data_IF_245818855317
#
_entry.id   IF_245818855317
#
_cell.length_a   1.000
_cell.length_b   1.000
_cell.length_c   1.000
_cell.angle_alpha   90.00
_cell.angle_beta   90.00
_cell.angle_gamma   90.00
#
_symmetry.space_group_name_H-M   'P 1'
#
loop_
_entity.id
_entity.type
_entity.pdbx_description
1 polymer ?
#
# COMPACT_ATOMS: atom_id res chain seq x y z
N UNK A 1 -4.44 9.53 -7.56
CA UNK A 1 -4.07 9.47 -6.19
C UNK A 1 -3.81 10.36 -4.83
N UNK A 2 -2.54 10.58 -5.30
CA UNK A 2 -2.14 11.74 -4.59
C UNK A 2 -2.53 12.62 -4.03
N UNK A 3 -3.47 13.23 -5.79
CA UNK A 3 -4.27 14.13 -5.36
C UNK A 3 -5.74 14.17 -5.15
N UNK A 4 -6.15 12.90 -5.40
CA UNK A 4 -7.31 12.26 -4.94
C UNK A 4 -7.54 12.33 -2.94
N UNK A 5 -6.20 12.33 -2.26
CA UNK A 5 -5.94 12.20 -1.20
C UNK A 5 -5.69 13.70 -0.41
N UNK A 6 -5.17 14.50 -1.09
CA UNK A 6 -4.59 15.74 -1.23
C UNK A 6 -3.23 15.62 -0.06
N UNK A 7 -2.60 14.40 -0.77
CA UNK A 7 -1.60 13.97 -0.16
C UNK A 7 -0.28 14.52 -0.97
N UNK A 8 0.41 15.79 -0.44
CA UNK A 8 1.36 16.25 -0.87
C UNK A 8 2.62 14.86 -1.30
N UNK A 9 3.09 14.61 -2.51
CA UNK A 9 3.64 13.48 -3.08
C UNK A 9 4.63 14.17 -3.85
N UNK A 10 5.86 13.32 -3.86
CA UNK A 10 7.06 13.21 -4.65
C UNK A 10 7.58 12.74 -5.00
N UNK A 11 7.41 12.49 -6.37
CA UNK A 11 7.94 11.55 -6.92
C UNK A 11 9.71 11.79 -7.59
N UNK A 12 10.13 11.11 -7.62
CA UNK A 12 11.70 10.75 -8.63
C UNK A 12 12.05 10.27 -9.29
N UNK A 13 11.78 10.04 -10.42
CA UNK A 13 12.49 9.11 -11.65
C UNK A 13 13.98 8.24 -11.27
N UNK A 14 13.86 6.87 -11.07
CA UNK A 14 15.28 6.41 -10.74
C UNK A 14 16.55 6.84 -11.41
N UNK A 15 15.87 6.90 -13.06
CA UNK A 15 17.30 7.82 -13.82
C UNK A 15 16.91 9.02 -14.40
N UNK A 16 17.49 9.47 -14.92
CA UNK A 16 17.28 11.03 -15.24
C UNK A 16 16.50 10.73 -16.44
N UNK A 17 15.23 11.12 -16.80
CA UNK A 17 14.68 11.13 -18.14
C UNK A 17 15.18 11.70 -19.30
N UNK A 18 15.95 12.88 -19.39
CA UNK A 18 16.67 13.47 -20.52
C UNK A 18 15.94 14.82 -20.08
N UNK A 19 16.34 15.96 -20.82
CA UNK A 19 16.10 16.95 -21.20
C UNK A 19 14.58 17.21 -21.73
N UNK A 20 13.87 16.26 -23.22
CA UNK A 20 12.87 16.01 -23.54
C UNK A 20 11.76 15.32 -23.28
N UNK A 21 12.27 14.50 -22.17
CA UNK A 21 10.85 13.80 -21.18
C UNK A 21 10.36 14.71 -20.41
N UNK A 22 11.43 15.34 -19.28
CA UNK A 22 10.39 16.24 -18.22
C UNK A 22 11.49 16.25 -17.05
N UNK A 23 11.48 16.90 -16.17
CA UNK A 23 12.22 16.67 -14.84
C UNK A 23 12.17 15.56 -13.75
N UNK A 24 13.44 14.84 -13.74
CA UNK A 24 13.45 13.35 -13.18
C UNK A 24 12.84 13.93 -11.77
N UNK A 25 12.48 15.08 -11.07
CA UNK A 25 11.68 14.92 -10.01
C UNK A 25 10.52 15.77 -10.00
N UNK A 26 8.94 15.55 -9.34
CA UNK A 26 8.13 16.70 -9.39
C UNK A 26 7.41 15.92 -8.50
N UNK A 27 6.30 17.20 -8.13
CA UNK A 27 5.42 16.94 -7.10
C UNK A 27 4.15 16.96 -7.52
N UNK A 28 2.90 16.14 -6.72
CA UNK A 28 1.06 16.04 -6.77
C UNK A 28 0.73 17.12 -5.57
N UNK A 29 -0.21 17.79 -5.60
CA UNK A 29 -0.94 18.39 -4.12
C UNK A 29 -0.01 18.47 -3.02
N UNK A 30 1.26 19.07 -3.32
CA UNK A 30 2.60 19.83 -2.37
C UNK A 30 2.08 21.07 -2.68
N UNK A 31 1.94 22.11 -3.25
CA UNK A 31 1.50 23.55 -3.57
C UNK A 31 0.09 24.25 -3.27
N UNK A 32 -1.24 22.93 -2.98
CA UNK A 32 -2.21 22.89 -2.24
C UNK A 32 -3.38 22.94 -3.87
N UNK A 33 -4.45 23.02 -3.31
CA UNK A 33 -5.73 22.07 -4.38
C UNK A 33 -5.91 23.52 -5.72
N UNK A 34 -5.12 24.96 -5.40
CA UNK A 34 -5.40 25.36 -6.98
C UNK A 34 -3.95 24.78 -7.64
N UNK A 35 -3.32 23.65 -7.64
CA UNK A 35 -1.83 23.72 -8.19
C UNK A 35 -2.09 22.06 -8.66
N UNK A 36 -3.24 21.40 -8.31
CA UNK A 36 -3.52 19.66 -8.15
C UNK A 36 -3.39 19.20 -9.57
N UNK A 37 -3.79 20.38 -10.55
CA UNK A 37 -4.30 19.45 -11.80
C UNK A 37 -3.46 19.77 -12.40
N UNK A 38 -2.44 21.13 -12.54
CA UNK A 38 -1.02 21.26 -13.21
C UNK A 38 -0.46 20.72 -12.88
N UNK A 39 0.08 20.11 -11.41
CA UNK A 39 0.75 18.86 -10.74
C UNK A 39 0.58 17.45 -11.88
N UNK A 40 -0.51 17.24 -12.05
CA UNK A 40 -1.08 15.84 -12.20
C UNK A 40 -0.70 16.11 -14.06
N UNK A 41 -0.75 17.44 -14.52
CA UNK A 41 -0.39 17.38 -16.15
C UNK A 41 1.15 17.09 -16.11
N UNK A 42 2.01 17.90 -15.56
CA UNK A 42 3.53 17.81 -15.58
C UNK A 42 4.14 16.21 -15.24
N UNK A 43 3.25 15.59 -14.14
CA UNK A 43 3.66 14.21 -13.62
C UNK A 43 2.63 13.32 -14.75
N UNK A 44 1.68 13.72 -15.77
CA UNK A 44 1.39 12.71 -16.50
C UNK A 44 2.17 13.09 -18.21
N UNK A 45 2.52 13.82 -18.20
CA UNK A 45 3.08 14.56 -19.46
C UNK A 45 4.57 13.54 -19.70
N UNK A 46 5.20 13.67 -18.00
CA UNK A 46 6.77 13.06 -17.50
C UNK A 46 6.61 11.82 -17.93
N UNK A 47 5.72 10.76 -17.50
CA UNK A 47 5.53 9.84 -17.36
C UNK A 47 5.47 9.09 -19.02
N UNK A 48 4.35 9.84 -19.41
CA UNK A 48 4.10 9.75 -20.97
C UNK A 48 5.49 9.81 -21.61
N UNK A 49 6.61 10.85 -21.68
CA UNK A 49 7.69 10.60 -22.52
C UNK A 49 8.91 10.05 -22.38
N UNK A 50 9.13 9.60 -21.10
CA UNK A 50 10.14 8.89 -20.31
C UNK A 50 10.17 7.43 -20.87
N UNK A 51 11.49 7.06 -21.32
CA UNK A 51 11.55 5.56 -21.80
C UNK A 51 12.29 4.83 -20.38
N UNK A 52 11.99 3.40 -20.33
CA UNK A 52 12.94 2.94 -19.12
C UNK A 52 14.49 2.57 -20.12
N UNK A 53 15.43 3.30 -19.22
CA UNK A 53 16.72 2.90 -19.17
C UNK A 53 17.38 3.21 -18.29
N UNK A 54 18.84 2.74 -17.98
CA UNK A 54 19.56 3.50 -17.56
C UNK A 54 19.72 2.35 -16.51
N UNK A 55 20.51 2.35 -14.64
CA UNK A 55 20.60 1.33 -14.07
C UNK A 55 19.82 1.52 -13.07
N UNK A 56 19.30 0.19 -12.15
CA UNK A 56 18.81 0.74 -10.53
C UNK A 56 20.07 1.43 -9.28
N UNK A 57 20.56 2.37 -9.32
CA UNK A 57 20.92 3.22 -8.77
C UNK A 57 20.18 3.49 -6.98
N UNK A 58 19.91 2.39 -6.45
CA UNK A 58 18.76 2.52 -5.50
C UNK A 58 19.54 2.95 -3.95
N UNK A 59 20.76 2.39 -3.97
CA UNK A 59 21.49 2.44 -2.46
C UNK A 59 21.67 4.04 -3.01
N UNK A 60 22.13 4.89 -3.36
CA UNK A 60 22.17 6.86 -3.71
C UNK A 60 20.81 7.47 -3.50
N UNK A 61 19.81 7.01 -3.86
CA UNK A 61 18.84 7.59 -3.85
C UNK A 61 18.29 7.62 -2.01
N UNK A 62 18.40 6.31 -1.75
CA UNK A 62 18.03 5.96 -0.18
C UNK A 62 18.66 6.87 0.79
N UNK A 63 20.61 6.93 0.63
CA UNK A 63 21.12 7.96 1.36
C UNK A 63 20.59 9.42 0.96
N UNK A 64 20.09 10.04 -0.25
CA UNK A 64 19.79 11.53 -0.84
C UNK A 64 18.35 11.48 0.32
N UNK A 65 17.47 10.63 0.00
CA UNK A 65 16.36 10.67 1.51
C UNK A 65 16.72 10.42 2.79
N UNK A 66 17.83 9.58 3.07
CA UNK A 66 17.44 9.58 4.39
C UNK A 66 18.35 11.47 5.23
N UNK A 67 19.31 11.77 4.05
CA UNK A 67 19.70 12.93 4.87
C UNK A 67 18.15 13.65 4.59
N UNK A 68 17.78 13.87 3.93
CA UNK A 68 16.23 15.09 3.47
C UNK A 68 15.26 14.97 4.61
N UNK A 69 14.98 13.56 5.12
CA UNK A 69 14.57 12.78 6.44
C UNK A 69 15.19 13.68 7.66
N UNK A 70 16.49 13.04 7.71
CA UNK A 70 16.94 13.47 9.08
C UNK A 70 16.70 14.62 9.30
N UNK A 71 16.91 16.26 8.55
CA UNK A 71 16.59 17.21 8.74
C UNK A 71 15.58 17.67 8.99
N UNK A 72 14.23 17.07 8.84
CA UNK A 72 12.93 16.99 8.74
C UNK A 72 12.56 15.81 9.93
N UNK A 73 13.18 15.28 10.55
CA UNK A 73 12.55 14.17 11.46
C UNK A 73 12.44 15.04 13.12
N UNK A 74 13.74 15.77 13.55
CA UNK A 74 12.77 16.54 14.82
C UNK A 74 11.26 17.15 14.86
N UNK A 75 11.03 17.50 13.57
CA UNK A 75 9.10 18.39 13.38
C UNK A 75 8.60 17.36 13.62
N UNK A 76 8.78 16.42 12.59
CA UNK A 76 8.14 15.12 12.38
C UNK A 76 7.47 14.10 13.43
N UNK A 77 8.18 13.92 14.34
CA UNK A 77 8.13 13.52 15.71
C UNK A 77 7.74 14.50 16.76
N UNK A 78 7.76 15.37 16.93
CA UNK A 78 7.03 16.59 18.15
C UNK A 78 5.71 16.71 17.18
N UNK A 79 5.33 16.57 15.84
CA UNK A 79 3.75 16.17 15.44
C UNK A 79 3.07 15.36 15.31
N UNK A 80 4.03 14.21 15.47
CA UNK A 80 3.33 12.53 15.33
C UNK A 80 3.26 12.31 14.33
N UNK A 81 4.11 12.84 13.16
CA UNK A 81 4.08 12.35 11.75
C UNK A 81 4.85 11.35 11.36
N UNK A 82 5.01 10.82 10.38
CA UNK A 82 5.54 10.10 9.59
C UNK A 82 5.94 10.25 7.85
N UNK A 83 6.85 9.77 7.19
CA UNK A 83 7.46 10.13 5.97
C UNK A 83 6.94 8.57 5.55
N UNK A 84 6.12 8.56 4.07
CA UNK A 84 6.35 7.27 3.78
C UNK A 84 7.29 7.37 2.17
N UNK A 85 8.00 6.76 2.22
CA UNK A 85 8.89 6.04 1.47
C UNK A 85 8.74 5.09 0.54
N UNK A 86 8.09 5.54 -0.88
CA UNK A 86 7.74 3.96 -1.51
C UNK A 86 8.91 4.08 -3.04
N UNK A 87 9.30 2.39 -2.56
CA UNK A 87 10.46 2.24 -3.96
C UNK A 87 9.77 1.18 -4.52
N UNK A 88 9.65 2.00 -5.84
CA UNK A 88 8.92 1.13 -7.13
C UNK A 88 9.78 0.57 -7.76
N UNK A 89 10.63 -0.76 -7.97
CA UNK A 89 11.47 -1.43 -8.27
C UNK A 89 10.93 -2.64 -8.84
N UNK A 90 11.61 -2.78 -10.28
CA UNK A 90 11.40 -4.29 -11.05
C UNK A 90 12.65 -5.04 -10.81
N UNK A 91 13.60 -4.78 -10.29
CA UNK A 91 15.31 -5.38 -10.30
C UNK A 91 15.77 -5.13 -8.70
N UNK A 92 17.04 -5.61 -9.24
CA UNK A 92 17.93 -5.71 -7.35
C UNK A 92 18.66 -4.30 -7.68
N UNK A 93 19.54 -3.84 -6.85
CA UNK A 93 19.86 -2.86 -7.01
C UNK A 93 21.15 -2.86 -7.43
N UNK A 94 21.73 -2.19 -8.44
CA UNK A 94 22.88 -1.92 -8.86
C UNK A 94 23.86 -0.72 -8.89
N UNK A 95 25.23 -0.97 -9.16
CA UNK A 95 26.06 0.31 -9.23
C UNK A 95 25.54 0.80 -10.44
N UNK A 96 26.39 2.26 -10.46
CA UNK A 96 26.23 3.45 -11.68
C UNK A 96 26.38 2.91 -13.04
N UNK A 97 27.15 1.59 -13.22
CA UNK A 97 27.76 1.22 -14.03
C UNK A 97 26.22 -0.11 -14.28
N UNK A 98 25.53 -0.76 -13.92
CA UNK A 98 25.17 -1.50 -13.74
C UNK A 98 25.41 -2.75 -13.49
N UNK A 99 26.55 -3.02 -12.66
CA UNK A 99 26.67 -3.98 -11.95
C UNK A 99 25.88 -4.56 -10.14
N UNK A 100 25.62 -5.90 -10.51
CA UNK A 100 24.78 -6.30 -9.30
C UNK A 100 25.80 -7.12 -8.28
N UNK A 101 25.33 -7.62 -7.64
CA UNK A 101 26.05 -8.64 -6.98
C UNK A 101 25.78 -8.16 -4.94
N UNK A 102 26.26 -9.41 -4.63
CA UNK A 102 26.32 -10.03 -2.93
C UNK A 102 26.93 -8.39 -2.25
N UNK A 103 27.90 -7.55 -3.00
CA UNK A 103 28.39 -6.28 -2.02
C UNK A 103 27.16 -5.25 -2.31
N UNK A 104 26.75 -4.91 -3.70
CA UNK A 104 25.59 -3.87 -3.72
C UNK A 104 24.54 -4.06 -3.36
N UNK A 105 24.29 -5.22 -3.27
CA UNK A 105 22.85 -5.58 -2.29
C UNK A 105 23.06 -5.50 -0.72
N UNK A 106 24.45 -5.64 -0.31
CA UNK A 106 24.94 -5.34 1.08
C UNK A 106 25.18 -3.83 1.25
N UNK A 107 24.98 -3.03 0.36
CA UNK A 107 25.82 -1.43 0.38
C UNK A 107 24.03 -1.45 0.35
N UNK A 108 22.99 -1.68 -0.04
CA UNK A 108 21.38 -1.23 -0.65
C UNK A 108 21.39 -1.69 1.14
N UNK A 109 21.54 -2.26 1.54
CA UNK A 109 20.59 -2.46 2.96
C UNK A 109 21.29 -1.88 4.13
N UNK A 110 22.59 -1.79 3.94
CA UNK A 110 23.06 -0.68 4.77
C UNK A 110 22.48 0.64 5.05
N UNK A 111 22.21 1.02 3.29
CA UNK A 111 21.27 2.57 3.00
C UNK A 111 19.84 2.07 3.53
N UNK A 112 18.85 1.07 3.43
CA UNK A 112 17.82 1.26 4.21
C UNK A 112 17.93 1.11 6.00
N UNK A 113 19.02 0.68 6.26
CA UNK A 113 19.55 0.46 7.84
C UNK A 113 19.58 1.67 8.50
N UNK A 114 19.91 2.74 7.61
CA UNK A 114 20.50 4.17 7.72
C UNK A 114 19.09 5.07 8.02
N UNK A 115 17.86 4.39 7.44
CA UNK A 115 16.67 4.65 7.84
C UNK A 115 15.76 4.24 9.07
N UNK A 116 16.59 3.35 9.59
CA UNK A 116 16.18 3.53 11.17
C UNK A 116 16.35 4.39 12.05
N UNK A 117 15.41 4.22 13.24
CA UNK A 117 14.71 5.38 14.38
C UNK A 117 14.59 6.52 13.56
N UNK A 118 14.18 6.68 12.46
CA UNK A 118 13.61 7.78 11.47
C UNK A 118 12.11 7.63 11.49
N UNK A 119 11.66 8.71 11.32
CA UNK A 119 9.85 8.44 11.74
C UNK A 119 9.36 8.28 10.15
N UNK A 120 9.97 7.20 9.38
CA UNK A 120 9.57 6.64 7.84
C UNK A 120 8.85 5.30 8.23
N UNK A 121 8.28 5.23 6.92
CA UNK A 121 7.31 3.74 6.59
C UNK A 121 7.34 3.64 5.47
N UNK A 122 8.62 2.60 5.23
CA UNK A 122 9.32 2.35 3.62
C UNK A 122 8.00 1.03 2.88
N UNK A 123 7.34 1.47 1.88
CA UNK A 123 6.95 0.65 1.05
C UNK A 123 8.21 0.29 -0.30
N UNK A 124 8.03 -1.59 -0.17
CA UNK A 124 8.69 -1.69 -1.61
C UNK A 124 7.51 -2.34 -2.20
N UNK A 125 7.17 -1.72 -3.66
CA UNK A 125 6.04 -2.25 -4.50
C UNK A 125 7.12 -2.54 -5.56
N UNK A 126 6.79 -4.17 -5.51
CA UNK A 126 7.15 -4.93 -6.84
C UNK A 126 7.15 -4.90 -8.02
N UNK A 127 7.40 -4.23 -9.30
CA UNK A 127 7.26 -4.54 -10.53
C UNK A 127 7.68 -5.32 -11.46
N UNK A 128 7.45 -6.67 -10.75
CA UNK A 128 8.43 -7.88 -11.33
C UNK A 128 7.72 -8.90 -10.99
N UNK A 129 7.96 -10.40 -11.67
CA UNK A 129 7.34 -11.46 -11.08
C UNK A 129 8.76 -12.42 -10.86
N UNK A 130 10.11 -11.65 -11.24
CA UNK A 130 11.16 -12.45 -11.10
C UNK A 130 11.22 -13.05 -9.91
N UNK A 131 11.38 -14.10 -9.59
CA UNK A 131 10.97 -15.52 -8.26
C UNK A 131 12.41 -14.51 -7.20
N UNK A 132 13.90 -14.16 -8.21
CA UNK A 132 14.88 -13.49 -7.44
C UNK A 132 14.78 -12.53 -6.44
N UNK A 133 13.79 -11.30 -7.29
CA UNK A 133 14.02 -10.17 -6.76
C UNK A 133 13.35 -10.00 -5.64
N UNK A 134 11.85 -10.52 -5.92
CA UNK A 134 10.67 -11.01 -5.33
C UNK A 134 10.99 -11.58 -3.52
N UNK A 135 11.82 -12.62 -4.17
CA UNK A 135 12.56 -13.24 -2.77
C UNK A 135 13.48 -12.57 -1.68
N UNK A 136 14.49 -12.00 -2.22
CA UNK A 136 15.34 -10.52 -2.08
C UNK A 136 14.55 -9.65 -1.34
N UNK A 137 13.48 -9.06 -1.78
CA UNK A 137 12.60 -8.06 -0.57
C UNK A 137 11.77 -8.64 -0.06
N UNK A 138 11.19 -9.89 -0.19
CA UNK A 138 10.42 -10.69 1.00
C UNK A 138 11.46 -10.82 1.95
N UNK A 139 12.65 -10.99 1.92
CA UNK A 139 13.62 -11.33 2.86
C UNK A 139 14.08 -10.47 3.85
N UNK A 140 14.05 -8.71 3.30
CA UNK A 140 14.73 -7.58 4.14
C UNK A 140 13.79 -7.29 5.58
N UNK A 141 12.28 -7.70 5.62
CA UNK A 141 11.32 -7.78 6.84
C UNK A 141 12.25 -8.23 7.80
N UNK A 142 12.85 -9.76 8.11
CA UNK A 142 13.60 -10.32 8.82
C UNK A 142 15.31 -9.94 8.97
N UNK A 143 15.52 -8.79 8.46
CA UNK A 143 17.30 -8.36 8.47
C UNK A 143 16.85 -6.91 8.74
N UNK A 144 16.28 -6.18 8.59
CA UNK A 144 15.90 -4.53 9.69
C UNK A 144 14.81 -4.33 10.90
N UNK A 145 15.15 -3.08 11.33
CA UNK A 145 14.54 -3.47 12.39
C UNK A 145 13.66 -1.87 11.92
N UNK A 146 13.55 -1.95 10.66
CA UNK A 146 12.75 -0.80 10.38
C UNK A 146 11.48 -1.25 9.83
N UNK A 147 10.14 -0.31 10.17
CA UNK A 147 8.88 -0.23 9.49
C UNK A 147 8.18 -0.77 7.90
N UNK A 148 8.75 -1.62 7.26
CA UNK A 148 8.70 -2.15 6.63
C UNK A 148 7.42 -2.79 5.70
N UNK A 149 7.08 -2.65 4.46
CA UNK A 149 5.91 -3.51 3.77
C UNK A 149 6.49 -3.94 2.07
N UNK A 150 6.38 -4.84 1.92
CA UNK A 150 6.58 -5.44 0.42
C UNK A 150 5.02 -6.00 0.11
N UNK A 151 4.95 -5.31 -1.08
CA UNK A 151 3.80 -5.14 -1.80
C UNK A 151 4.16 -6.16 -3.43
N UNK A 152 3.64 -7.15 -3.28
CA UNK A 152 3.61 -7.70 -4.88
C UNK A 152 2.49 -7.08 -5.96
N UNK A 153 2.13 -8.27 -7.01
CA UNK A 153 1.21 -7.70 -7.74
C UNK A 153 -0.12 -7.87 -7.31
N UNK A 154 -1.33 -7.14 -7.85
CA UNK A 154 -2.53 -6.56 -7.30
C UNK A 154 -3.26 -8.03 -7.05
N UNK A 155 -3.24 -8.99 -7.94
CA UNK A 155 -3.66 -10.47 -8.27
C UNK A 155 -3.19 -11.58 -7.29
N UNK A 156 -1.89 -11.60 -7.17
CA UNK A 156 -1.15 -12.44 -6.18
C UNK A 156 -1.16 -11.82 -4.61
N UNK A 157 -1.44 -9.99 -4.53
CA UNK A 157 -2.10 -10.36 -2.87
C UNK A 157 -3.53 -10.89 -2.91
N UNK A 158 -4.38 -10.73 -3.62
CA UNK A 158 -5.53 -10.90 -4.05
C UNK A 158 -5.75 -11.96 -3.80
N UNK A 159 -4.93 -13.09 -4.15
CA UNK A 159 -5.31 -14.68 -3.93
C UNK A 159 -4.73 -14.87 -1.97
N UNK A 160 -3.64 -14.42 -1.73
CA UNK A 160 -3.35 -14.35 -0.27
C UNK A 160 -4.44 -14.01 0.26
N UNK A 161 -5.16 -12.68 0.66
CA UNK A 161 -6.33 -12.27 1.04
C UNK A 161 -7.42 -13.23 1.07
N UNK A 162 -7.38 -13.45 -0.13
CA UNK A 162 -8.53 -14.75 -0.50
C UNK A 162 -8.72 -16.00 0.12
N UNK A 163 -7.53 -16.49 0.58
CA UNK A 163 -7.05 -17.56 1.01
C UNK A 163 -7.29 -17.82 2.21
N UNK A 164 -7.31 -16.55 2.84
CA UNK A 164 -7.64 -16.25 4.46
C UNK A 164 -8.75 -15.78 4.99
N UNK A 165 -9.58 -15.06 4.01
CA UNK A 165 -10.64 -13.85 4.09
C UNK A 165 -11.55 -14.03 3.10
N UNK A 166 -11.99 -15.33 2.60
CA UNK A 166 -12.70 -15.68 1.55
C UNK A 166 -13.85 -14.66 1.29
N UNK A 167 -14.75 -14.06 2.44
CA UNK A 167 -15.65 -12.66 2.46
C UNK A 167 -15.63 -11.13 1.93
N UNK A 168 -14.15 -10.82 1.85
CA UNK A 168 -12.93 -9.68 1.71
C UNK A 168 -12.78 -9.69 -0.02
N UNK A 169 -13.75 -8.95 -0.62
CA UNK A 169 -13.19 -8.66 -2.35
C UNK A 169 -12.04 -7.64 -2.05
N UNK A 170 -10.41 -7.92 -1.88
CA UNK A 170 -9.32 -7.55 -2.04
C UNK A 170 -9.25 -6.24 -3.75
N UNK A 171 -10.09 -5.37 -3.68
CA UNK A 171 -10.27 -4.58 -4.82
C UNK A 171 -8.85 -3.48 -5.07
N UNK A 172 -8.90 -3.07 -6.23
CA UNK A 172 -7.76 -1.96 -6.52
C UNK A 172 -7.91 -0.53 -5.65
N UNK A 173 -8.35 -0.31 -5.51
CA UNK A 173 -8.12 1.17 -4.34
C UNK A 173 -8.08 0.88 -3.10
N UNK A 174 -7.76 -0.45 -2.61
CA UNK A 174 -7.34 -1.16 -0.92
C UNK A 174 -5.92 -1.28 -1.41
N UNK A 175 -5.71 -1.88 -2.60
CA UNK A 175 -4.40 -2.13 -2.87
C UNK A 175 -2.98 -0.53 -3.17
N UNK A 176 -3.92 0.58 -4.46
CA UNK A 176 -3.24 1.73 -4.34
C UNK A 176 -2.71 2.10 -3.64
N UNK A 177 -4.33 2.26 -2.11
CA UNK A 177 -3.61 2.97 -0.67
C UNK A 177 -2.50 1.83 -0.06
N UNK A 178 -2.33 1.22 -0.01
CA UNK A 178 -1.06 0.46 0.36
C UNK A 178 0.40 0.67 0.06
N UNK A 179 -0.05 0.61 -1.75
CA UNK A 179 1.43 0.77 -2.15
C UNK A 179 1.44 2.39 -2.31
N UNK A 180 0.73 3.20 -1.39
CA UNK A 180 1.19 4.98 -1.35
C UNK A 180 1.40 4.89 0.17
N UNK A 181 1.67 4.24 0.95
CA UNK A 181 1.81 3.60 2.49
C UNK A 181 0.97 4.14 3.22
N UNK A 182 -0.52 3.72 2.63
CA UNK A 182 -1.40 4.03 3.69
C UNK A 182 -1.48 2.61 4.69
N UNK A 183 -1.24 2.70 6.32
CA UNK A 183 -0.68 1.43 6.66
C UNK A 183 -2.27 1.74 8.06
N UNK A 184 -2.38 0.53 8.41
CA UNK A 184 -3.31 0.01 9.46
C UNK A 184 -2.53 -1.66 9.49
N UNK A 185 -2.47 -2.08 10.40
CA UNK A 185 -2.22 -3.18 11.18
C UNK A 185 -3.12 -4.15 10.49
N UNK A 186 -4.78 -4.00 10.49
CA UNK A 186 -5.63 -4.82 10.26
C UNK A 186 -5.60 -4.93 8.75
N UNK A 187 -4.71 -4.03 8.01
CA UNK A 187 -3.98 -4.37 6.43
C UNK A 187 -3.21 -5.02 6.32
N UNK A 188 -2.25 -5.96 6.93
CA UNK A 188 -1.00 -6.70 7.16
C UNK A 188 -1.84 -8.12 7.77
N UNK A 189 -2.69 -7.98 8.30
CA UNK A 189 -3.67 -9.38 9.27
C UNK A 189 -4.45 -9.81 8.09
N UNK A 190 -5.34 -9.60 6.85
CA UNK A 190 -6.43 -9.65 6.67
C UNK A 190 -5.68 -10.85 5.28
N UNK A 191 -4.05 -10.83 4.71
CA UNK A 191 -3.03 -11.79 4.12
C UNK A 191 -2.37 -12.68 5.03
N UNK A 192 -2.51 -13.05 6.22
CA UNK A 192 -2.06 -13.46 6.80
C UNK A 192 -2.94 -14.73 7.77
N UNK A 193 -4.37 -14.41 7.96
CA UNK A 193 -4.98 -14.99 9.05
C UNK A 193 -6.07 -14.24 9.19
N UNK A 194 -7.52 -15.42 9.39
CA UNK A 194 -8.51 -15.32 9.25
C UNK A 194 -8.72 -14.22 10.50
N UNK A 195 -9.53 -12.81 10.28
CA UNK A 195 -9.83 -12.31 11.16
C UNK A 195 -10.44 -12.70 12.03
N UNK A 196 -10.44 -11.90 13.39
CA UNK A 196 -11.82 -12.06 14.39
C UNK A 196 -13.22 -11.31 14.18
N UNK A 197 -13.79 -11.67 15.07
CA UNK A 197 -15.01 -10.73 15.13
C UNK A 197 -14.80 -9.66 14.94
N UNK A 198 -14.19 -9.41 16.30
CA UNK A 198 -13.68 -7.67 16.64
C UNK A 198 -12.83 -6.95 15.47
N UNK A 199 -11.68 -7.46 15.08
CA UNK A 199 -11.33 -7.09 14.02
C UNK A 199 -11.96 -7.28 13.07
N UNK A 200 -13.25 -7.83 12.04
CA UNK A 200 -13.79 -7.76 11.15
C UNK A 200 -14.71 -6.33 11.57
N UNK A 201 -15.10 -5.88 12.30
CA UNK A 201 -15.95 -5.17 12.84
C UNK A 201 -15.03 -3.65 12.41
N UNK A 202 -13.66 -3.96 13.31
CA UNK A 202 -12.75 -2.59 13.22
C UNK A 202 -12.43 -2.49 11.76
N UNK A 203 -11.81 -3.81 10.74
CA UNK A 203 -11.80 -3.56 9.44
C UNK A 203 -12.79 -2.46 8.63
N UNK A 204 -14.02 -3.13 9.09
CA UNK A 204 -15.45 -2.91 8.06
C UNK A 204 -15.87 -1.16 8.36
N UNK A 205 -15.34 -0.53 9.79
CA UNK A 205 -15.76 0.81 9.72
C UNK A 205 -14.43 1.64 9.54
N UNK A 206 -12.94 1.14 9.47
CA UNK A 206 -12.06 1.72 8.74
C UNK A 206 -12.39 1.82 7.04
N UNK A 207 -13.07 0.54 6.17
CA UNK A 207 -13.40 0.55 5.02
C UNK A 207 -14.43 1.28 4.71
N UNK A 208 -15.23 1.50 5.49
CA UNK A 208 -16.44 2.30 4.76
C UNK A 208 -16.62 4.08 5.90
N UNK A 209 -15.73 4.75 6.43
CA UNK A 209 -15.57 5.58 7.02
C UNK A 209 -16.52 5.74 8.37
N UNK A 210 -16.53 4.59 8.92
CA UNK A 210 -17.77 4.79 9.68
C UNK A 210 -16.91 4.80 11.67
N UNK A 211 -17.41 5.68 12.25
CA UNK A 211 -16.90 6.18 13.47
C UNK A 211 -17.30 4.87 14.16
N UNK A 212 -16.57 5.06 15.61
CA UNK A 212 -17.13 3.60 16.92
C UNK A 212 -18.23 4.04 17.33
N UNK A 213 -18.37 5.25 17.46
CA UNK A 213 -19.58 6.09 18.55
C UNK A 213 -21.36 5.68 18.21
N UNK A 214 -21.55 5.73 16.49
CA UNK A 214 -22.36 5.31 15.47
C UNK A 214 -22.21 4.28 14.92
N UNK A 215 -21.39 3.14 15.10
CA UNK A 215 -20.46 1.94 14.73
C UNK A 215 -21.39 0.79 14.75
N UNK A 216 -21.06 0.39 13.88
CA UNK A 216 -21.13 -0.91 13.38
C UNK A 216 -21.47 -2.19 14.80
N UNK A 217 -22.83 -2.47 14.78
CA UNK A 217 -22.89 -3.73 16.26
C UNK A 217 -21.80 -4.32 16.28
N UNK A 218 -21.18 -4.62 17.63
CA UNK A 218 -20.44 -5.81 18.40
C UNK A 218 -20.45 -7.14 17.61
N UNK A 219 -20.24 -7.41 16.36
CA UNK A 219 -20.61 -8.52 16.18
C UNK A 219 -19.94 -10.30 17.10
N UNK A 220 -20.26 -9.77 18.39
CA UNK A 220 -19.94 -10.09 19.53
C UNK A 220 -20.98 -10.60 20.32
N UNK A 221 -21.68 -9.95 20.17
CA UNK A 221 -22.86 -9.52 20.83
C UNK A 221 -24.11 -9.40 19.66
N UNK A 222 -23.96 -9.00 18.68
CA UNK A 222 -25.32 -9.57 17.96
C UNK A 222 -24.34 -9.13 16.47
N UNK A 223 -24.73 -10.75 15.97
CA UNK A 223 -23.96 -10.91 14.75
C UNK A 223 -25.11 -10.59 13.82
N UNK A 224 -26.44 -10.30 13.79
CA UNK A 224 -27.37 -10.37 12.81
C UNK A 224 -27.50 -8.52 12.62
N UNK A 225 -27.63 -7.80 13.89
CA UNK A 225 -27.34 -6.52 13.42
C UNK A 225 -26.36 -6.27 12.93
N UNK A 226 -24.93 -6.65 13.02
CA UNK A 226 -23.83 -6.10 12.21
C UNK A 226 -23.66 -6.09 11.20
N UNK A 227 -24.56 -7.50 10.41
CA UNK A 227 -24.62 -8.15 9.39
C UNK A 227 -25.87 -6.98 8.56
N UNK A 228 -26.80 -6.92 9.03
CA UNK A 228 -27.91 -5.99 8.89
C UNK A 228 -27.38 -4.48 8.50
N UNK A 229 -26.50 -3.69 9.60
CA UNK A 229 -25.93 -2.81 9.14
C UNK A 229 -24.89 -2.65 8.10
N UNK A 230 -24.36 -3.75 7.69
CA UNK A 230 -23.04 -3.52 6.97
C UNK A 230 -23.57 -3.73 5.69
N UNK A 231 -24.97 -4.99 5.29
CA UNK A 231 -25.55 -4.72 4.24
C UNK A 231 -26.26 -3.74 4.10
N UNK A 232 -26.55 -2.56 5.01
CA UNK A 232 -26.84 -1.06 4.69
C UNK A 232 -25.86 -0.14 3.97
N UNK A 233 -24.55 -0.28 3.99
CA UNK A 233 -23.38 0.37 4.22
C UNK A 233 -23.18 -0.26 2.58
N UNK A 234 -23.09 -1.19 2.21
CA UNK A 234 -22.98 -1.99 1.04
C UNK A 234 -23.98 -1.30 -0.16
N UNK A 235 -25.38 -1.36 0.25
CA UNK A 235 -25.83 -0.91 -0.33
C UNK A 235 -26.14 0.52 -0.91
N UNK A 236 -25.14 1.50 -0.12
CA UNK A 236 -24.72 3.13 -0.80
C UNK A 236 -23.16 2.79 -1.56
N UNK A 237 -22.49 1.74 -1.66
CA UNK A 237 -21.45 1.84 -2.21
C UNK A 237 -21.35 1.02 -3.77
N UNK A 238 -20.39 1.42 -4.57
CA UNK A 238 -20.35 1.14 -5.85
C UNK A 238 -19.38 -0.13 -5.81
N UNK A 239 -19.60 -1.36 -6.70
CA UNK A 239 -19.21 -2.54 -7.15
C UNK A 239 -18.01 -2.19 -7.17
N UNK A 240 -16.69 -3.28 -6.97
CA UNK A 240 -15.72 -2.86 -7.29
C UNK A 240 -15.56 -4.11 -8.20
N UNK A 241 -14.12 -4.36 -9.05
CA UNK A 241 -13.61 -5.36 -9.53
C UNK A 241 -13.10 -5.93 -8.71
N UNK A 242 -13.35 -7.32 -8.74
CA UNK A 242 -12.62 -8.81 -7.97
C UNK A 242 -11.97 -9.26 -8.91
N UNK A 243 -10.72 -9.01 -8.73
CA UNK A 243 -9.56 -10.34 -9.41
C UNK A 243 -9.61 -11.66 -9.30
N UNK A 244 -10.33 -12.23 -8.49
CA UNK A 244 -10.66 -13.68 -8.09
C UNK A 244 -11.30 -13.75 -9.00
N UNK A 245 -12.50 -13.43 -9.17
CA UNK A 245 -14.22 -14.02 -9.78
C UNK A 245 -14.04 -13.29 -10.58
N UNK A 246 -12.87 -12.32 -11.12
CA UNK A 246 -13.01 -11.47 -12.33
C UNK A 246 -14.62 -11.13 -12.76
N UNK A 247 -14.71 -10.23 -12.07
CA UNK A 247 -15.92 -9.83 -11.89
C UNK A 247 -16.47 -8.74 -10.97
N UNK A 248 -17.26 -7.34 -11.35
CA UNK A 248 -17.91 -6.38 -10.33
C UNK A 248 -18.81 -7.36 -9.11
N UNK A 249 -18.06 -7.23 -8.02
CA UNK A 249 -18.53 -7.44 -6.80
C UNK A 249 -18.94 -6.86 -5.43
N UNK A 250 -19.43 -6.17 -4.62
CA UNK A 250 -19.04 -5.30 -3.18
C UNK A 250 -17.69 -5.83 -2.77
N UNK A 251 -17.42 -5.04 -1.82
CA UNK A 251 -16.51 -5.00 -1.04
C UNK A 251 -16.91 -6.39 -0.23
N UNK A 252 -17.54 -6.47 0.54
CA UNK A 252 -17.82 -7.78 1.52
C UNK A 252 -19.05 -8.76 0.80
N UNK A 253 -18.57 -10.18 0.70
CA UNK A 253 -19.53 -10.92 0.57
C UNK A 253 -20.16 -11.36 1.96
N UNK A 254 -21.32 -10.93 2.05
CA UNK A 254 -22.08 -11.21 3.07
C UNK A 254 -22.45 -12.39 3.18
N UNK A 255 -22.36 -13.09 2.48
CA UNK A 255 -22.94 -14.89 2.26
C UNK A 255 -21.70 -15.68 2.83
N UNK A 256 -20.76 -15.33 2.50
CA UNK A 256 -19.08 -16.09 2.81
C UNK A 256 -18.86 -16.02 4.12
N UNK A 257 -18.90 -14.07 4.89
CA UNK A 257 -18.51 -13.85 6.01
C UNK A 257 -19.69 -14.89 6.92
N UNK A 258 -20.87 -14.62 6.66
CA UNK A 258 -21.80 -15.78 7.79
C UNK A 258 -21.23 -16.91 7.47
N UNK A 259 -21.03 -17.57 6.50
CA UNK A 259 -20.19 -19.18 6.60
C UNK A 259 -19.09 -18.88 7.47
N UNK A 260 -18.15 -17.94 7.23
CA UNK A 260 -17.16 -17.98 8.09
C UNK A 260 -16.95 -17.75 9.65
N UNK A 261 -18.10 -16.97 10.01
CA UNK A 261 -18.32 -15.76 11.20
C UNK A 261 -19.50 -16.31 12.32
N UNK A 262 -20.39 -16.63 11.06
CA UNK A 262 -21.98 -16.63 11.54
C UNK A 262 -22.62 -17.60 12.56
N UNK A 263 -23.32 -17.03 13.40
CA UNK A 263 -23.51 -17.94 14.76
C UNK A 263 -24.13 -18.93 13.82
N UNK A 264 -24.13 -20.71 14.04
CA UNK A 264 -24.08 -21.85 13.99
C UNK A 264 -25.85 -22.35 13.82
N UNK A 265 -26.49 -21.09 14.46
CA UNK A 265 -28.00 -21.38 15.04
C UNK A 265 -28.63 -20.52 13.38
N UNK A 266 -28.44 -19.60 12.45
CA UNK A 266 -28.73 -18.95 11.70
C UNK A 266 -28.54 -19.32 10.36
N UNK A 267 -28.37 -20.76 9.90
CA UNK A 267 -28.61 -21.61 8.54
C UNK A 267 -30.56 -21.68 8.53
N UNK A 268 -30.89 -20.61 8.46
CA UNK A 268 -32.30 -20.56 7.85
C UNK A 268 -32.24 -20.16 6.44
N UNK A 269 -32.72 -21.23 5.59
CA UNK A 269 -32.94 -21.69 4.13
C UNK A 269 -33.38 -20.04 3.45
N UNK A 270 -32.92 -19.65 2.76
CA UNK A 270 -33.30 -19.11 1.64
C UNK A 270 -33.07 -19.59 0.42
#
# INVERSE_FOLDING_TARGET
MAALLDSPTVFKLLNDPGMAAGPQQFSVAHRGEAHVSGDIHVASETMRRTQPSGVTPLTRHIWDIQQSIAEMAPQLQREGKKIVVVLATDGLPTDEQGYGGEFITNEFIRALRSLEGLPVWLVVRLCTDEEPVTRFYNNLDGQLELSLEVLDDFIGEAHEVYRHNKWLNYALPMHRCRELGYHDRLFDLVDERPLTKGEIRDFCALLFDVDEVDGLPDPGADWSGFVKALQNLLKKEQLQWNPIRKKMAPWISLKLLNKAHGDKSMCTVM
#
